data_IF_267487633372
#
_entry.id   IF_267487633372
#
_cell.length_a   1.000
_cell.length_b   1.000
_cell.length_c   1.000
_cell.angle_alpha   90.00
_cell.angle_beta   90.00
_cell.angle_gamma   90.00
#
_symmetry.space_group_name_H-M   'P 1'
#
loop_
_entity.id
_entity.type
_entity.pdbx_description
1 polymer ?
#
# COMPACT_ATOMS: atom_id res chain seq x y z
N UNK A 1 -26.32 -18.96 16.74
CA UNK A 1 -26.38 -17.93 17.23
C UNK A 1 -25.18 -17.13 17.10
N UNK A 2 -24.23 -16.75 16.08
CA UNK A 2 -22.92 -16.07 16.07
C UNK A 2 -22.88 -15.08 16.46
N UNK A 3 -22.60 -14.41 17.40
CA UNK A 3 -22.27 -12.82 17.67
C UNK A 3 -21.28 -12.04 16.83
N UNK A 4 -21.92 -11.03 15.67
CA UNK A 4 -21.09 -10.30 15.02
C UNK A 4 -19.90 -9.35 16.36
N UNK A 5 -18.82 -10.32 16.78
CA UNK A 5 -17.73 -9.05 17.05
C UNK A 5 -17.32 -8.03 15.98
N UNK A 6 -18.29 -7.01 16.04
CA UNK A 6 -18.04 -5.98 15.46
C UNK A 6 -15.72 -5.62 16.23
N UNK A 7 -15.23 -5.94 15.51
CA UNK A 7 -14.01 -5.72 15.87
C UNK A 7 -13.34 -4.25 15.40
N UNK A 8 -13.62 -3.25 16.78
CA UNK A 8 -13.25 -1.80 16.72
C UNK A 8 -11.79 -1.86 16.19
N UNK A 9 -11.41 -1.37 14.93
CA UNK A 9 -9.84 -0.88 14.62
C UNK A 9 -9.72 0.63 14.55
N UNK A 10 -8.43 0.86 15.78
CA UNK A 10 -8.00 2.20 15.90
C UNK A 10 -7.29 2.61 14.80
N UNK A 11 -7.53 3.65 14.34
CA UNK A 11 -6.79 4.50 13.25
C UNK A 11 -6.19 5.83 14.20
N UNK A 12 -5.16 5.75 13.77
CA UNK A 12 -4.01 6.75 14.10
C UNK A 12 -3.62 8.02 12.81
N UNK A 13 -3.44 8.59 12.69
CA UNK A 13 -2.86 9.35 11.70
C UNK A 13 -2.04 10.33 12.07
N UNK A 14 -0.78 10.68 11.36
CA UNK A 14 0.42 11.35 12.43
C UNK A 14 0.96 11.85 11.46
N UNK A 15 1.41 13.48 10.96
CA UNK A 15 2.18 13.98 10.18
C UNK A 15 3.55 13.76 10.49
N UNK A 16 4.04 13.38 9.61
CA UNK A 16 5.73 12.91 9.93
C UNK A 16 6.58 14.13 8.69
N UNK A 17 6.80 15.34 9.42
CA UNK A 17 7.22 16.84 9.15
C UNK A 17 8.57 16.51 8.16
N UNK A 18 9.19 15.62 8.36
CA UNK A 18 11.04 15.14 8.59
C UNK A 18 10.62 14.65 6.67
N UNK A 19 9.81 14.18 6.15
CA UNK A 19 9.47 13.37 5.21
C UNK A 19 8.53 14.11 4.40
N UNK A 20 7.61 14.98 4.89
CA UNK A 20 6.54 15.40 4.75
C UNK A 20 5.22 14.61 3.51
N UNK A 21 5.11 13.81 4.58
CA UNK A 21 4.14 12.86 4.65
C UNK A 21 3.03 12.80 5.81
N UNK A 22 1.96 12.18 5.65
CA UNK A 22 1.15 11.54 6.83
C UNK A 22 1.41 9.98 6.54
N UNK A 23 1.19 9.32 7.76
CA UNK A 23 1.82 8.09 8.33
C UNK A 23 -0.32 7.88 8.97
N UNK A 24 0.04 6.83 8.22
CA UNK A 24 -2.15 5.79 8.87
C UNK A 24 -1.64 4.83 8.88
N UNK A 25 -1.80 4.52 10.04
CA UNK A 25 -1.59 3.47 11.04
C UNK A 25 -3.07 2.97 11.56
N UNK A 26 -2.88 1.34 11.09
CA UNK A 26 -4.40 0.70 11.61
C UNK A 26 -4.23 -0.84 11.62
N UNK A 27 -3.95 -1.39 13.35
CA UNK A 27 -3.53 -2.13 13.56
C UNK A 27 -1.76 -2.05 13.79
N UNK A 28 -1.37 -3.26 13.20
CA UNK A 28 0.02 -2.93 13.10
C UNK A 28 0.35 -3.28 11.39
N UNK A 29 -0.73 -2.39 10.44
CA UNK A 29 -0.64 -2.04 9.12
C UNK A 29 -0.21 -0.30 9.23
N UNK A 30 0.81 0.01 8.82
CA UNK A 30 1.43 1.86 8.25
C UNK A 30 1.28 1.53 6.79
N UNK A 31 0.68 2.74 6.65
CA UNK A 31 0.77 3.19 5.46
C UNK A 31 0.91 4.25 5.48
N UNK A 32 1.84 5.48 4.12
CA UNK A 32 2.09 6.56 4.41
C UNK A 32 1.41 7.29 2.96
N UNK A 33 1.20 8.62 3.02
CA UNK A 33 0.77 9.61 1.67
C UNK A 33 1.35 11.08 1.73
N UNK A 34 2.21 11.40 0.79
CA UNK A 34 2.15 12.74 0.45
C UNK A 34 1.54 13.30 0.27
N UNK A 35 0.35 13.31 -0.57
CA UNK A 35 -0.92 13.69 -0.65
C UNK A 35 -1.41 14.15 0.22
N UNK A 36 -2.76 15.13 0.17
CA UNK A 36 -3.56 15.83 1.63
C UNK A 36 -4.52 15.12 1.61
N UNK A 37 -4.60 14.91 3.02
CA UNK A 37 -5.25 13.62 3.84
C UNK A 37 -6.34 14.27 4.60
N UNK A 38 -7.60 13.98 4.42
CA UNK A 38 -8.96 14.95 5.16
C UNK A 38 -9.63 13.83 6.03
N UNK A 39 -9.69 13.65 6.97
CA UNK A 39 -10.62 12.58 7.94
C UNK A 39 -11.81 13.65 8.52
N UNK A 40 -13.22 13.11 7.90
CA UNK A 40 -14.40 13.26 8.00
C UNK A 40 -15.22 12.49 8.30
N UNK A 41 -15.98 12.53 9.36
CA UNK A 41 -17.33 11.52 10.14
C UNK A 41 -17.03 9.84 9.81
N UNK A 42 -15.49 9.88 10.00
CA UNK A 42 -14.82 8.34 10.03
C UNK A 42 -14.39 7.77 8.70
N UNK A 43 -14.35 8.66 7.55
CA UNK A 43 -14.11 8.41 6.44
C UNK A 43 -12.58 8.96 5.95
N UNK A 44 -11.45 8.74 5.14
CA UNK A 44 -10.43 9.23 4.48
C UNK A 44 -10.53 9.57 3.14
N UNK A 45 -10.29 10.69 2.85
CA UNK A 45 -10.22 11.52 1.64
C UNK A 45 -8.83 11.74 1.03
N UNK A 46 -8.42 11.55 0.09
CA UNK A 46 -7.22 12.24 -0.86
C UNK A 46 -7.80 12.66 -1.52
N UNK A 47 -7.53 14.27 -2.34
CA UNK A 47 -7.93 15.02 -3.01
C UNK A 47 -9.29 14.37 -3.48
N UNK A 48 -9.85 15.21 -2.61
CA UNK A 48 -11.47 14.70 -2.32
C UNK A 48 -12.35 13.60 -2.94
N UNK A 49 -11.38 12.24 -3.27
CA UNK A 49 -12.11 11.15 -3.60
C UNK A 49 -11.82 10.30 -2.34
N UNK A 50 -12.59 9.80 -2.15
CA UNK A 50 -12.97 8.90 -0.37
C UNK A 50 -11.95 7.61 -0.89
N UNK A 51 -11.00 7.04 0.43
CA UNK A 51 -10.33 6.18 0.60
C UNK A 51 -11.57 4.76 0.85
N UNK A 52 -12.23 4.01 0.56
CA UNK A 52 -13.10 2.91 0.78
C UNK A 52 -12.44 1.93 1.28
N UNK A 53 -11.28 0.81 1.03
CA UNK A 53 -10.56 0.06 0.93
C UNK A 53 -9.29 0.89 1.80
N UNK A 54 -9.72 0.28 3.04
CA UNK A 54 -8.66 0.85 4.27
C UNK A 54 -7.32 -0.18 4.06
N UNK A 55 -6.09 0.74 4.79
CA UNK A 55 -4.57 -0.22 4.47
C UNK A 55 -4.39 -1.07 5.31
N UNK A 56 -4.92 -2.01 6.18
CA UNK A 56 -4.81 -3.30 6.53
C UNK A 56 -5.47 -4.03 5.55
N UNK A 57 -6.64 -4.00 5.08
CA UNK A 57 -6.87 -4.52 3.70
C UNK A 57 -6.07 -4.86 2.67
N UNK A 58 -5.67 -3.62 1.87
CA UNK A 58 -4.72 -3.31 1.04
C UNK A 58 -3.49 -4.06 1.56
N UNK A 59 -2.65 -4.35 2.38
CA UNK A 59 -1.85 -5.03 3.34
C UNK A 59 -2.21 -6.59 2.58
N UNK A 60 -3.67 -7.13 3.41
CA UNK A 60 -4.04 -8.48 3.45
C UNK A 60 -4.00 -8.91 1.65
N UNK A 61 -4.28 -7.80 0.59
CA UNK A 61 -4.60 -8.29 -0.60
C UNK A 61 -2.99 -8.21 -1.31
N UNK A 62 -1.85 -7.26 -0.84
CA UNK A 62 -0.87 -7.28 -1.41
C UNK A 62 -0.08 -8.63 -0.37
N UNK A 63 0.01 -8.64 0.63
CA UNK A 63 0.23 -10.49 1.04
C UNK A 63 0.11 -11.48 -0.20
N UNK A 64 -1.30 -11.63 -0.18
CA UNK A 64 -1.92 -12.43 -1.48
C UNK A 64 -1.14 -12.38 -2.81
N UNK A 65 -1.11 -11.00 -3.16
CA UNK A 65 -0.17 -11.09 -4.93
C UNK A 65 1.09 -10.99 -4.09
N UNK A 66 2.16 -10.68 -3.31
CA UNK A 66 3.90 -10.18 -3.24
C UNK A 66 3.98 -11.32 -2.56
N UNK A 67 3.32 -12.17 -2.03
CA UNK A 67 3.21 -12.86 -0.97
C UNK A 67 3.85 -12.20 0.78
N UNK A 68 4.22 -12.70 1.71
CA UNK A 68 4.38 -12.45 3.15
C UNK A 68 5.89 -12.08 3.41
N UNK A 69 6.75 -10.82 2.49
CA UNK A 69 7.96 -10.89 2.33
C UNK A 69 8.43 -9.56 2.73
N UNK A 70 7.65 -8.98 3.95
CA UNK A 70 7.06 -7.25 4.33
C UNK A 70 7.62 -6.65 2.75
N UNK A 71 6.78 -5.43 2.95
CA UNK A 71 6.83 -4.18 1.82
C UNK A 71 6.25 -3.02 2.51
N UNK A 72 6.17 -1.83 1.86
CA UNK A 72 6.17 -0.51 1.91
C UNK A 72 4.49 -0.39 1.46
N UNK A 73 3.79 0.10 1.84
CA UNK A 73 2.25 0.99 1.09
C UNK A 73 2.55 2.35 1.21
N UNK A 74 2.40 3.03 0.18
CA UNK A 74 2.06 4.06 -0.15
C UNK A 74 0.84 4.44 -0.70
N UNK A 75 -0.04 5.72 0.10
CA UNK A 75 -1.52 6.27 -1.11
C UNK A 75 -0.51 7.19 -2.37
N UNK A 76 -0.56 6.92 -3.48
CA UNK A 76 -0.57 7.64 -4.65
C UNK A 76 -1.01 8.38 -5.60
N UNK A 77 -1.94 9.41 -5.70
CA UNK A 77 -2.30 9.86 -7.22
C UNK A 77 -2.00 9.67 -8.30
N UNK A 78 -2.19 8.39 -9.13
CA UNK A 78 -1.71 7.92 -10.68
C UNK A 78 -2.72 8.39 -11.60
N UNK A 79 -3.36 9.44 -11.10
CA UNK A 79 -5.09 9.66 -11.94
C UNK A 79 -4.54 11.07 -12.65
N UNK A 80 -5.30 11.74 -13.36
CA UNK A 80 -4.90 13.22 -13.87
C UNK A 80 -5.74 14.18 -13.46
N UNK A 81 -4.95 15.41 -13.44
CA UNK A 81 -5.07 16.21 -12.19
C UNK A 81 -6.91 16.65 -11.89
N UNK A 82 -7.62 16.64 -13.03
CA UNK A 82 -9.39 16.92 -12.79
C UNK A 82 -9.97 15.14 -12.60
N UNK A 83 -9.35 14.45 -13.00
CA UNK A 83 -9.86 13.11 -12.25
C UNK A 83 -8.71 12.36 -11.08
N UNK A 84 -8.87 12.43 -10.44
CA UNK A 84 -8.07 12.04 -9.10
C UNK A 84 -8.19 10.33 -9.25
N UNK A 85 -6.90 9.59 -8.86
CA UNK A 85 -7.44 8.17 -8.62
C UNK A 85 -6.19 7.44 -7.86
N UNK A 86 -6.64 7.91 -6.28
CA UNK A 86 -5.55 7.29 -5.54
C UNK A 86 -5.64 5.97 -5.25
N UNK A 87 -4.27 5.23 -5.60
CA UNK A 87 -4.28 3.84 -5.57
C UNK A 87 -2.84 3.96 -4.27
N UNK A 88 -3.01 2.72 -3.61
CA UNK A 88 -2.40 1.88 -2.81
C UNK A 88 -0.86 1.62 -3.55
N UNK A 89 0.05 2.05 -3.76
CA UNK A 89 1.59 1.62 -4.67
C UNK A 89 2.31 0.69 -3.04
N UNK A 90 2.24 -0.80 -3.26
CA UNK A 90 2.92 -1.58 -2.55
C UNK A 90 4.08 -2.02 -2.90
N UNK A 91 5.32 -2.04 -1.89
CA UNK A 91 6.27 -1.84 -2.97
C UNK A 91 7.08 -2.92 -1.50
N UNK A 92 7.95 -4.06 -2.30
CA UNK A 92 8.42 -5.29 -1.84
C UNK A 92 9.67 -5.12 -2.04
N UNK A 93 11.19 -5.06 -0.92
CA UNK A 93 12.57 -5.36 -1.29
C UNK A 93 12.25 -6.72 -0.70
N UNK A 94 13.50 -7.40 -1.75
CA UNK A 94 14.19 -8.37 -1.37
C UNK A 94 15.46 -8.93 -1.89
N UNK A 95 16.37 -9.45 -1.24
CA UNK A 95 17.87 -9.67 -1.53
C UNK A 95 17.72 -10.90 -2.29
N UNK A 96 17.79 -11.24 -3.06
CA UNK A 96 18.27 -12.07 -4.21
C UNK A 96 19.52 -12.15 -5.05
N UNK A 97 20.18 -13.47 -5.43
CA UNK A 97 21.10 -13.56 -5.94
C UNK A 97 21.29 -14.00 -7.44
N UNK A 98 21.38 -13.07 -8.45
CA UNK A 98 21.73 -13.43 -9.76
C UNK A 98 22.55 -14.27 -10.35
N UNK A 99 22.53 -15.14 -10.57
CA UNK A 99 23.14 -16.63 -11.44
C UNK A 99 23.88 -17.10 -10.03
N UNK A 100 23.71 -17.05 -8.82
CA UNK A 100 24.26 -17.72 -7.98
C UNK A 100 25.08 -16.90 -6.89
N UNK A 101 25.75 -16.07 -7.59
CA UNK A 101 26.78 -15.05 -7.34
C UNK A 101 26.76 -13.11 -6.62
N UNK A 102 25.87 -13.05 -7.25
CA UNK A 102 25.94 -11.50 -7.25
C UNK A 102 24.55 -10.97 -6.47
N UNK A 103 24.49 -10.51 -5.11
CA UNK A 103 23.41 -10.59 -4.40
C UNK A 103 23.01 -8.68 -4.71
N UNK A 104 21.52 -8.76 -5.32
CA UNK A 104 20.95 -7.58 -5.45
C UNK A 104 20.12 -7.55 -4.73
N UNK A 105 19.25 -6.07 -4.83
CA UNK A 105 18.15 -5.85 -4.27
C UNK A 105 17.44 -5.88 -5.20
N UNK A 106 15.85 -6.80 -5.49
CA UNK A 106 14.90 -6.76 -6.31
C UNK A 106 13.56 -5.82 -5.49
N UNK A 107 13.47 -4.71 -6.51
CA UNK A 107 12.09 -4.26 -6.27
C UNK A 107 11.25 -4.76 -6.94
N UNK A 108 10.01 -5.09 -6.47
CA UNK A 108 8.64 -6.10 -7.01
C UNK A 108 7.83 -4.92 -6.99
N UNK A 109 6.45 -4.74 -7.26
CA UNK A 109 5.51 -3.90 -6.98
C UNK A 109 4.19 -4.32 -7.42
N UNK A 110 3.21 -3.69 -6.69
CA UNK A 110 1.94 -3.67 -7.45
C UNK A 110 0.83 -2.17 -6.74
N UNK A 111 0.18 -2.01 -7.28
CA UNK A 111 -0.93 -1.19 -7.24
C UNK A 111 -2.33 -1.73 -7.28
N UNK A 112 -2.79 -1.35 -5.74
CA UNK A 112 -4.15 -1.50 -5.06
C UNK A 112 -5.32 -0.48 -5.44
N UNK A 113 -6.37 -0.84 -6.07
CA UNK A 113 -7.49 0.70 -6.36
C UNK A 113 -8.05 0.79 -4.86
N UNK A 114 -7.84 1.94 -4.59
CA UNK A 114 -8.06 2.11 -3.19
C UNK A 114 -9.87 2.25 -3.02
N UNK A 115 -10.81 1.94 -3.99
CA UNK A 115 -12.31 2.10 -4.54
C UNK A 115 -12.59 0.51 -4.04
N UNK A 116 -11.74 -0.22 -5.09
CA UNK A 116 -12.31 -1.44 -5.68
C UNK A 116 -11.00 -2.59 -4.60
N UNK A 117 -10.50 -2.07 -4.31
CA UNK A 117 -9.48 -3.63 -3.74
C UNK A 117 -8.70 -4.29 -4.96
N UNK A 118 -8.91 -4.15 -6.61
CA UNK A 118 -8.05 -4.60 -7.63
C UNK A 118 -6.98 -4.04 -7.21
N UNK A 119 -5.94 -5.30 -7.57
CA UNK A 119 -4.84 -5.56 -7.02
C UNK A 119 -4.30 -5.44 -9.08
N UNK A 120 -3.50 -4.48 -9.58
CA UNK A 120 -2.78 -4.57 -10.90
C UNK A 120 -1.68 -6.11 -10.70
N UNK A 121 -1.31 -5.55 -12.16
CA UNK A 121 -0.10 -6.81 -12.00
C UNK A 121 1.14 -6.69 -11.68
N UNK A 122 1.83 -7.80 -11.17
CA UNK A 122 3.12 -6.92 -10.13
C UNK A 122 4.22 -6.98 -11.28
N UNK A 123 4.82 -5.40 -11.14
CA UNK A 123 5.99 -4.94 -11.85
C UNK A 123 7.73 -5.87 -11.03
N UNK A 124 7.98 -6.32 -12.13
CA UNK A 124 8.97 -6.85 -11.41
C UNK A 124 10.40 -6.36 -12.44
N UNK A 125 11.42 -6.61 -12.03
CA UNK A 125 13.02 -6.23 -13.06
C UNK A 125 13.02 -7.14 -13.81
N UNK A 126 12.98 -6.75 -15.53
CA UNK A 126 13.22 -7.78 -16.78
C UNK A 126 14.33 -8.94 -16.12
N UNK A 127 15.44 -8.52 -15.46
CA UNK A 127 16.05 -9.36 -14.89
C UNK A 127 15.54 -10.68 -14.12
N UNK A 128 14.82 -10.49 -13.78
CA UNK A 128 14.07 -11.33 -12.64
C UNK A 128 14.14 -12.67 -12.83
N UNK A 129 14.06 -13.48 -14.30
CA UNK A 129 14.18 -14.61 -14.87
C UNK A 129 15.43 -15.16 -14.36
N UNK A 130 16.62 -14.10 -14.15
CA UNK A 130 17.81 -14.67 -14.09
C UNK A 130 18.17 -15.18 -12.36
N UNK A 131 17.36 -14.57 -11.46
CA UNK A 131 17.41 -15.17 -9.91
C UNK A 131 16.74 -16.33 -9.89
N UNK A 132 17.71 -17.07 -9.10
CA UNK A 132 17.78 -19.07 -8.39
C UNK A 132 17.58 -18.21 -7.01
#
# INVERSE_FOLDING_TARGET
SVTDLSVTKNVTVEWEPAFQRTIIQVGSTVASTKESLEVKEDRMYVKDQEIKIMPDVASQIAIEKLGDVGFEIEIKDVGRRDAPQPVYEVVARTEVKILGLFRVSMKTMTQIDTQTGEASEIKKPWWSFLVR
#
